data_IF_124856249959
#
_entry.id   IF_124856249959
#
_cell.length_a   1.000
_cell.length_b   1.000
_cell.length_c   1.000
_cell.angle_alpha   90.00
_cell.angle_beta   90.00
_cell.angle_gamma   90.00
#
_symmetry.space_group_name_H-M   'P 1'
#
loop_
_entity.id
_entity.type
_entity.pdbx_description
1 polymer ?
#
# COMPACT_ATOMS: atom_id res chain seq x y z
N UNK A 1 0.34 24.99 22.14
CA UNK A 1 -0.82 23.64 21.12
C UNK A 1 -0.77 24.09 19.36
N UNK A 2 -0.36 23.57 18.42
CA UNK A 2 -0.52 23.48 16.88
C UNK A 2 -1.64 23.25 16.43
N UNK A 3 -2.21 24.02 16.35
CA UNK A 3 -4.00 23.79 15.67
C UNK A 3 -3.77 22.47 14.66
N UNK A 4 -4.44 21.51 14.60
CA UNK A 4 -4.28 20.65 13.74
C UNK A 4 -5.68 20.08 12.62
N UNK A 5 -6.49 21.76 13.26
CA UNK A 5 -7.91 21.11 11.79
C UNK A 5 -7.47 21.41 10.62
N UNK A 6 -8.69 20.55 9.94
CA UNK A 6 -8.81 20.30 8.53
C UNK A 6 -9.82 20.81 8.44
N UNK A 7 -10.06 21.64 7.16
CA UNK A 7 -11.32 22.42 6.71
C UNK A 7 -11.63 21.28 5.31
N UNK A 8 -12.70 20.97 5.69
CA UNK A 8 -13.44 19.44 4.93
C UNK A 8 -13.62 20.27 3.38
N UNK A 9 -14.55 21.32 3.58
CA UNK A 9 -15.21 22.02 2.72
C UNK A 9 -14.61 22.48 1.29
N UNK A 10 -14.92 22.41 0.04
CA UNK A 10 -14.17 22.68 -1.02
C UNK A 10 -12.81 21.92 -0.91
N UNK A 11 -12.50 20.74 -0.26
CA UNK A 11 -11.45 19.98 -0.70
C UNK A 11 -11.19 18.81 -1.66
N UNK A 12 -10.24 18.13 -1.81
CA UNK A 12 -10.27 17.16 -3.09
C UNK A 12 -11.28 16.33 -2.67
N UNK A 13 -11.48 16.22 -1.15
CA UNK A 13 -12.42 14.89 -0.74
C UNK A 13 -13.61 15.21 -0.40
N UNK A 14 -14.36 16.55 -0.69
CA UNK A 14 -15.72 17.03 -0.89
C UNK A 14 -15.83 16.99 -1.81
N UNK A 15 -15.04 16.97 -2.63
CA UNK A 15 -15.40 16.62 -4.68
C UNK A 15 -15.39 15.19 -4.82
N UNK A 16 -14.70 14.21 -4.28
CA UNK A 16 -14.99 13.14 -4.49
C UNK A 16 -16.05 12.25 -3.93
N UNK A 17 -16.85 13.14 -2.60
CA UNK A 17 -18.09 12.86 -1.95
C UNK A 17 -18.82 13.14 -3.44
N UNK A 18 -19.09 14.22 -3.65
CA UNK A 18 -20.10 15.02 -4.29
C UNK A 18 -20.10 14.01 -5.78
N UNK A 19 -18.99 14.34 -6.45
CA UNK A 19 -18.64 13.63 -8.25
C UNK A 19 -18.30 12.38 -8.12
N UNK A 20 -17.76 11.85 -6.87
CA UNK A 20 -17.47 10.41 -7.47
C UNK A 20 -16.01 10.47 -7.71
N UNK A 21 -15.62 9.13 -7.82
CA UNK A 21 -13.87 9.35 -8.53
C UNK A 21 -13.86 10.23 -9.82
N UNK A 22 -12.13 10.63 -9.32
CA UNK A 22 -12.14 11.65 -9.74
C UNK A 22 -9.97 11.86 -10.08
N UNK A 23 -9.97 12.28 -10.80
CA UNK A 23 -8.58 12.69 -10.57
C UNK A 23 -8.15 14.06 -10.76
N UNK A 24 -6.87 14.45 -10.22
CA UNK A 24 -6.40 15.36 -10.03
C UNK A 24 -5.16 16.17 -10.31
N UNK A 25 -4.82 16.90 -10.94
CA UNK A 25 -3.46 17.59 -11.21
C UNK A 25 -2.81 17.92 -10.29
N UNK A 26 -1.11 17.79 -10.21
CA UNK A 26 -0.09 18.28 -9.42
C UNK A 26 -0.60 19.68 -8.88
N UNK A 27 -0.99 20.58 -9.74
CA UNK A 27 -1.40 21.92 -9.43
C UNK A 27 -2.08 22.05 -8.37
N UNK A 28 -3.80 21.67 -8.62
CA UNK A 28 -4.78 21.26 -7.45
C UNK A 28 -4.29 20.95 -6.46
N UNK A 29 -3.08 19.87 -5.98
CA UNK A 29 -3.44 18.90 -5.20
C UNK A 29 -1.85 19.76 -3.82
N UNK A 30 -1.66 20.87 -4.68
CA UNK A 30 -0.22 21.59 -3.91
C UNK A 30 -0.81 22.47 -3.77
N UNK A 31 -1.90 23.17 -3.96
CA UNK A 31 -3.07 24.12 -3.37
C UNK A 31 -3.74 23.41 -1.95
N UNK A 32 -3.40 22.17 -1.99
CA UNK A 32 -4.28 21.65 -0.43
C UNK A 32 -3.39 21.51 0.89
N UNK A 33 -3.66 22.44 1.66
CA UNK A 33 -2.39 22.47 2.81
C UNK A 33 -2.16 21.47 3.81
N UNK A 34 -3.14 20.68 3.61
CA UNK A 34 -3.21 19.16 4.07
C UNK A 34 -3.50 18.05 3.42
N UNK A 35 -2.36 18.03 1.96
CA UNK A 35 -2.34 17.26 1.39
C UNK A 35 -3.39 15.51 1.66
N UNK A 36 -2.06 15.33 2.98
CA UNK A 36 -2.24 13.79 3.59
C UNK A 36 -3.30 13.68 4.16
N UNK A 37 -4.22 14.41 4.83
CA UNK A 37 -5.50 13.96 5.43
C UNK A 37 -6.19 13.61 4.12
N UNK A 38 -6.50 14.35 3.25
CA UNK A 38 -7.23 14.18 2.08
C UNK A 38 -7.00 12.76 1.36
N UNK A 39 -5.62 11.90 1.27
CA UNK A 39 -4.95 11.16 0.67
C UNK A 39 -5.97 9.38 0.07
N UNK A 40 -6.85 9.12 1.11
CA UNK A 40 -7.96 8.28 0.89
C UNK A 40 -8.55 8.58 -0.89
N UNK A 41 -8.73 10.20 -1.00
CA UNK A 41 -9.41 10.70 -2.85
C UNK A 41 -8.54 10.47 -3.66
N UNK A 42 -7.37 10.25 -3.10
CA UNK A 42 -6.28 10.18 -4.56
C UNK A 42 -6.14 8.56 -5.54
N UNK A 43 -6.96 7.62 -5.12
CA UNK A 43 -7.14 6.74 -5.56
C UNK A 43 -6.90 6.33 -7.02
N UNK A 44 -7.89 7.17 -7.56
CA UNK A 44 -7.59 7.85 -8.95
C UNK A 44 -6.99 8.15 -9.61
N UNK A 45 -5.71 9.26 -8.94
CA UNK A 45 -5.11 10.59 -9.20
C UNK A 45 -3.45 9.88 -9.33
N UNK A 46 -2.79 9.57 -10.85
CA UNK A 46 -1.45 9.08 -11.24
C UNK A 46 -0.57 9.29 -10.08
N UNK A 47 0.63 8.77 -9.76
CA UNK A 47 1.52 9.04 -9.12
C UNK A 47 2.67 10.06 -9.91
N UNK A 48 2.53 10.57 -11.07
CA UNK A 48 2.82 12.11 -11.73
C UNK A 48 1.91 13.45 -11.39
N UNK A 49 1.14 12.96 -10.46
CA UNK A 49 0.42 14.14 -10.01
C UNK A 49 0.48 14.28 -8.55
N UNK A 50 1.19 13.06 -8.20
CA UNK A 50 1.21 13.68 -6.57
C UNK A 50 2.36 14.86 -6.45
N UNK A 51 2.16 15.63 -5.49
CA UNK A 51 3.88 16.41 -5.32
C UNK A 51 4.65 15.46 -4.97
N UNK A 52 5.58 15.37 -5.19
CA UNK A 52 7.29 14.57 -5.18
C UNK A 52 7.78 14.54 -3.89
N UNK A 53 7.35 15.60 -2.78
CA UNK A 53 7.68 15.45 -1.21
C UNK A 53 6.69 14.68 -1.03
N UNK A 54 5.53 13.85 -1.06
CA UNK A 54 4.67 13.20 -0.67
C UNK A 54 4.92 11.47 -1.51
N UNK A 55 5.90 11.55 -2.53
CA UNK A 55 6.49 10.55 -3.03
C UNK A 55 7.56 9.91 -2.27
N UNK A 56 7.82 8.65 -1.73
CA UNK A 56 8.62 8.07 -1.00
C UNK A 56 9.58 7.34 -2.16
N UNK A 57 10.90 7.05 -2.04
CA UNK A 57 12.05 6.12 -2.85
C UNK A 57 12.96 5.38 -1.95
N UNK A 58 13.46 4.17 -1.96
CA UNK A 58 14.74 3.32 -1.60
C UNK A 58 13.77 2.27 -0.84
N UNK A 59 14.98 1.27 -0.08
CA UNK A 59 13.95 0.91 0.09
C UNK A 59 12.90 0.78 1.33
N UNK A 60 11.74 -0.04 1.53
CA UNK A 60 10.64 0.28 2.28
C UNK A 60 10.76 -0.86 3.15
N UNK A 61 10.95 -0.90 4.92
CA UNK A 61 10.92 -1.15 5.47
C UNK A 61 9.49 -0.06 6.87
N UNK A 62 8.69 -0.80 6.72
CA UNK A 62 7.34 -0.46 7.31
C UNK A 62 6.53 -2.16 8.49
N UNK A 63 6.16 -2.08 9.33
CA UNK A 63 5.43 -2.92 10.33
C UNK A 63 3.58 -1.91 10.08
N UNK A 64 2.45 -2.99 9.70
CA UNK A 64 1.34 -2.34 10.05
C UNK A 64 1.11 -2.92 10.72
N UNK A 65 -0.13 -2.29 11.76
CA UNK A 65 -0.39 -2.57 13.13
C UNK A 65 -1.49 -3.40 13.06
N UNK A 66 -2.04 -3.83 11.33
CA UNK A 66 -2.71 -5.40 11.79
C UNK A 66 -2.11 -5.97 10.80
N UNK A 67 -2.31 -7.50 10.85
CA UNK A 67 -1.56 -8.74 10.12
C UNK A 67 -2.59 -8.62 9.43
N UNK A 68 -2.64 -9.41 8.33
CA UNK A 68 -3.37 -9.58 6.51
C UNK A 68 -4.23 -11.03 7.19
N UNK A 69 -5.38 -10.70 6.85
CA UNK A 69 -6.52 -11.64 7.10
C UNK A 69 -6.43 -12.71 6.83
N UNK A 70 -6.56 -14.10 7.51
CA UNK A 70 -6.80 -15.31 7.14
C UNK A 70 -7.78 -15.39 5.89
N UNK A 71 -8.54 -16.54 5.49
CA UNK A 71 -9.64 -17.21 4.51
C UNK A 71 -10.92 -16.49 5.14
N UNK A 72 -11.20 -16.72 6.27
CA UNK A 72 -11.91 -16.47 7.13
C UNK A 72 -12.48 -15.00 7.29
N UNK A 73 -11.23 -14.84 7.96
CA UNK A 73 -11.43 -12.79 7.95
C UNK A 73 -11.77 -12.08 6.76
N UNK A 74 -10.87 -12.97 6.06
CA UNK A 74 -10.90 -11.82 4.27
C UNK A 74 -12.47 -12.40 4.06
N UNK A 75 -13.50 -13.33 4.39
CA UNK A 75 -14.63 -13.32 3.86
C UNK A 75 -15.97 -12.56 5.03
N UNK A 76 -15.66 -12.38 6.20
CA UNK A 76 -16.60 -11.87 7.11
C UNK A 76 -15.95 -10.49 6.76
N UNK A 77 -14.74 -10.06 7.03
CA UNK A 77 -14.33 -7.98 7.24
C UNK A 77 -14.26 -7.67 5.49
N UNK A 78 -15.24 -6.88 5.18
CA UNK A 78 -15.05 -6.40 3.94
C UNK A 78 -14.04 -5.47 3.93
N UNK A 79 -13.21 -4.93 4.51
CA UNK A 79 -12.31 -3.88 4.56
C UNK A 79 -11.30 -4.41 3.95
N UNK A 80 -10.65 -5.81 4.80
CA UNK A 80 -9.71 -6.43 3.99
C UNK A 80 -9.42 -6.95 2.63
N UNK A 81 -11.13 -7.21 1.86
CA UNK A 81 -10.34 -7.67 0.85
C UNK A 81 -10.94 -6.05 0.09
N UNK A 82 -10.59 -5.08 0.52
CA UNK A 82 -10.10 -3.45 -0.16
C UNK A 82 -8.54 -3.31 -0.36
N UNK A 83 -8.13 -3.39 -1.25
CA UNK A 83 -6.85 -2.96 -1.55
C UNK A 83 -6.51 -1.16 -0.69
N UNK A 84 -7.52 -0.43 -1.19
CA UNK A 84 -7.49 0.69 -0.51
C UNK A 84 -7.18 0.94 1.13
N UNK A 85 -7.40 -0.14 1.96
CA UNK A 85 -7.18 0.05 3.41
C UNK A 85 -5.77 -0.49 3.39
N UNK A 86 -5.00 -1.72 2.31
CA UNK A 86 -3.63 -1.66 2.69
C UNK A 86 -2.89 -0.41 2.38
N UNK A 87 -3.26 -0.13 1.44
CA UNK A 87 -2.78 1.54 1.18
C UNK A 87 -2.90 2.39 1.92
N UNK A 88 -4.05 2.84 2.69
CA UNK A 88 -3.92 3.79 3.32
C UNK A 88 -3.08 3.08 4.84
N UNK A 89 -2.82 2.07 5.10
CA UNK A 89 -1.83 1.22 6.28
C UNK A 89 -0.59 2.11 5.70
N UNK A 90 -0.58 1.71 4.66
CA UNK A 90 1.28 2.15 4.07
C UNK A 90 1.18 3.70 4.58
N UNK A 91 0.54 4.27 3.54
CA UNK A 91 0.00 5.83 3.87
C UNK A 91 1.05 5.95 4.98
N UNK A 92 0.07 5.51 6.25
CA UNK A 92 0.35 6.10 7.60
C UNK A 92 1.56 6.06 8.18
N UNK A 93 2.04 4.51 7.92
CA UNK A 93 3.64 4.51 8.21
C UNK A 93 4.66 4.88 7.92
N UNK A 94 3.89 5.54 6.46
CA UNK A 94 5.58 6.17 5.59
C UNK A 94 5.14 7.74 5.75
N UNK A 95 3.96 8.27 5.75
CA UNK A 95 3.86 9.39 5.84
C UNK A 95 3.78 9.99 4.08
N UNK A 96 3.86 8.44 3.39
CA UNK A 96 3.73 9.20 1.65
C UNK A 96 2.93 8.80 1.24
N UNK A 97 2.14 9.37 0.34
CA UNK A 97 0.91 9.19 -0.41
C UNK A 97 1.55 7.66 -1.44
N UNK A 98 2.63 8.03 -2.56
CA UNK A 98 3.08 7.14 -3.42
C UNK A 98 4.73 6.63 -3.07
N UNK A 99 5.13 5.49 -4.02
CA UNK A 99 6.47 5.26 -3.63
C UNK A 99 6.90 5.31 -5.05
N UNK A 100 8.35 5.28 -4.99
CA UNK A 100 9.06 5.17 -6.56
C UNK A 100 9.17 3.72 -6.71
N UNK A 101 8.45 3.14 -7.73
CA UNK A 101 8.56 1.82 -7.71
C UNK A 101 10.06 1.05 -8.14
N UNK A 102 9.70 -0.33 -7.74
CA UNK A 102 11.31 -0.77 -7.72
C UNK A 102 10.98 -2.33 -8.64
N UNK A 103 12.01 -2.47 -9.59
CA UNK A 103 11.77 -3.54 -10.68
C UNK A 103 13.43 -4.01 -11.03
N UNK A 104 13.48 -4.87 -11.35
CA UNK A 104 12.95 -5.99 -10.50
C UNK A 104 12.97 -5.98 -8.67
N UNK A 105 11.83 -6.25 -8.04
CA UNK A 105 11.59 -5.88 -7.03
C UNK A 105 11.46 -7.58 -6.03
N UNK A 106 11.94 -7.18 -4.90
CA UNK A 106 11.98 -8.53 -3.85
C UNK A 106 11.04 -7.83 -2.98
N UNK A 107 10.01 -8.48 -2.10
CA UNK A 107 8.96 -8.45 -1.45
C UNK A 107 9.15 -9.54 -0.47
N UNK A 108 9.40 -9.03 1.12
CA UNK A 108 9.40 -9.65 1.92
C UNK A 108 8.04 -10.06 3.12
N UNK A 109 7.40 -10.70 3.14
CA UNK A 109 6.30 -9.94 4.30
C UNK A 109 6.22 -11.15 5.55
N UNK A 110 6.17 -11.02 6.75
CA UNK A 110 6.63 -11.54 7.70
C UNK A 110 5.23 -10.81 8.93
N UNK A 111 4.39 -12.38 8.86
CA UNK A 111 3.44 -12.08 9.91
C UNK A 111 3.68 -12.41 11.65
N UNK A 112 3.57 -11.82 11.91
CA UNK A 112 3.59 -11.85 13.30
C UNK A 112 2.11 -12.54 14.19
N UNK A 113 1.71 -13.54 14.48
CA UNK A 113 0.49 -14.13 14.67
C UNK A 113 0.33 -14.65 16.24
N UNK A 114 -0.02 -14.49 17.12
CA UNK A 114 -0.32 -15.57 18.32
C UNK A 114 -0.55 -16.85 18.03
N UNK A 115 -1.23 -17.51 16.56
CA UNK A 115 -1.34 -19.19 16.38
C UNK A 115 -0.83 -19.03 15.27
N UNK A 116 -0.40 -20.35 14.42
CA UNK A 116 0.17 -20.59 13.48
C UNK A 116 -1.12 -20.71 12.37
N UNK A 117 -1.37 -20.30 11.36
CA UNK A 117 -2.34 -20.64 10.40
C UNK A 117 -1.91 -21.22 9.01
N UNK A 118 -2.66 -22.40 8.59
CA UNK A 118 -2.27 -23.10 7.38
C UNK A 118 -2.05 -22.37 6.29
N UNK A 119 -0.84 -22.44 5.45
CA UNK A 119 -0.19 -21.82 4.87
C UNK A 119 -0.87 -21.04 3.42
N UNK A 120 -1.88 -22.10 3.01
CA UNK A 120 -3.08 -21.72 1.75
C UNK A 120 -4.14 -20.48 2.47
N UNK A 121 -4.20 -20.13 3.28
CA UNK A 121 -4.95 -19.75 4.33
C UNK A 121 -3.80 -18.23 3.90
N UNK A 122 -2.74 -17.75 4.29
CA UNK A 122 -2.03 -17.54 4.41
C UNK A 122 -1.95 -16.62 3.25
N UNK A 123 -1.13 -17.27 2.29
CA UNK A 123 -1.38 -16.56 0.89
C UNK A 123 -2.46 -16.05 0.50
N UNK A 124 -3.82 -16.43 0.69
CA UNK A 124 -4.82 -15.56 0.62
C UNK A 124 -5.01 -14.45 0.89
N UNK A 125 -4.31 -13.98 2.23
CA UNK A 125 -4.84 -12.46 2.93
C UNK A 125 -3.79 -11.79 2.35
N UNK A 126 -2.49 -12.29 2.12
CA UNK A 126 -1.02 -11.67 1.29
C UNK A 126 -1.62 -11.09 0.21
N UNK A 127 -2.50 -11.75 -0.47
CA UNK A 127 -2.78 -11.09 -2.27
C UNK A 127 -3.42 -9.13 -1.68
N UNK A 128 -4.14 -9.11 -1.46
CA UNK A 128 -4.26 -7.69 -0.88
C UNK A 128 -3.67 -6.38 -0.27
N UNK A 129 -2.33 -7.08 0.49
CA UNK A 129 -1.43 -6.51 0.78
C UNK A 129 -0.45 -6.10 -0.06
N UNK A 130 0.15 -7.35 -1.22
CA UNK A 130 0.73 -7.16 -2.19
C UNK A 130 -0.04 -6.42 -3.40
N UNK A 131 -1.12 -6.20 -3.84
CA UNK A 131 -1.94 -5.59 -4.72
C UNK A 131 -1.33 -4.10 -4.14
N UNK A 132 -1.68 -4.07 -2.98
CA UNK A 132 -1.33 -2.50 -2.13
C UNK A 132 0.11 -2.11 -2.80
N UNK A 133 0.69 -3.09 -3.07
CA UNK A 133 2.17 -2.61 -3.25
C UNK A 133 2.22 -1.64 -5.13
N UNK A 134 1.47 -2.44 -5.89
CA UNK A 134 1.63 -2.10 -7.14
C UNK A 134 1.32 -1.11 -7.34
N UNK A 135 2.19 -0.11 -8.70
CA UNK A 135 1.86 0.98 -8.91
C UNK A 135 0.49 1.34 -9.37
N UNK A 136 -0.57 0.40 -9.88
CA UNK A 136 -1.60 0.60 -10.62
C UNK A 136 -2.53 -0.87 -10.48
N UNK A 137 -4.04 -0.95 -10.89
CA UNK A 137 -4.82 -1.86 -11.39
C UNK A 137 -5.78 -1.54 -11.71
N UNK A 138 -6.60 -2.34 -12.83
CA UNK A 138 -8.19 -2.04 -13.41
C UNK A 138 -9.23 -2.41 -12.50
N UNK A 139 -10.44 -1.69 -12.13
CA UNK A 139 -11.25 -1.87 -11.32
C UNK A 139 -11.82 -3.27 -12.28
N UNK A 140 -12.57 -3.99 -11.80
CA UNK A 140 -13.14 -4.98 -11.90
C UNK A 140 -14.43 -4.62 -12.56
N UNK A 141 -15.30 -3.65 -11.73
CA UNK A 141 -16.55 -3.31 -12.24
C UNK A 141 -16.70 -2.41 -13.49
N UNK A 142 -16.04 -1.34 -13.52
CA UNK A 142 -15.92 -0.05 -13.64
C UNK A 142 -14.62 -0.14 -15.10
N UNK A 143 -13.77 -0.86 -14.75
CA UNK A 143 -12.61 -0.13 -15.68
C UNK A 143 -12.13 0.55 -15.63
N UNK A 144 -12.07 1.46 -14.31
CA UNK A 144 -11.22 2.66 -14.19
C UNK A 144 -10.12 2.28 -13.54
N UNK A 145 -8.53 2.94 -14.11
CA UNK A 145 -7.58 2.76 -13.68
C UNK A 145 -7.85 3.02 -11.63
N UNK A 146 -7.10 2.43 -10.97
CA UNK A 146 -6.81 2.70 -10.00
C UNK A 146 -5.08 2.70 -9.49
N UNK A 147 -4.86 3.51 -8.98
CA UNK A 147 -3.58 3.93 -8.30
C UNK A 147 -3.29 4.03 -6.57
N UNK A 148 -2.14 3.00 -6.66
CA UNK A 148 -1.81 2.28 -5.29
C UNK A 148 -0.86 3.03 -4.76
N UNK A 149 -0.14 2.38 -3.86
CA UNK A 149 1.21 2.70 -2.82
C UNK A 149 2.35 2.87 -3.90
N UNK A 150 2.85 1.87 -5.17
CA UNK A 150 3.35 1.82 -5.92
C UNK A 150 4.83 1.96 -5.71
N UNK A 151 4.78 0.90 -4.57
CA UNK A 151 6.22 0.22 -4.33
C UNK A 151 7.05 -0.69 -5.42
N UNK A 152 6.00 -1.42 -5.83
CA UNK A 152 6.61 -2.20 -7.14
C UNK A 152 6.31 -1.87 -8.42
N UNK A 153 6.32 -2.34 -9.55
CA UNK A 153 5.91 -1.79 -10.84
C UNK A 153 4.66 -2.82 -11.22
N UNK A 154 4.50 -4.35 -10.49
CA UNK A 154 3.62 -5.32 -10.86
C UNK A 154 4.02 -6.45 -10.06
N UNK A 155 2.66 -7.28 -9.64
CA UNK A 155 3.47 -8.73 -9.11
C UNK A 155 3.09 -10.34 -10.11
N UNK A 156 3.34 -9.80 -10.93
CA UNK A 156 3.44 -10.94 -12.02
C UNK A 156 4.78 -11.73 -11.90
N UNK A 157 5.24 -12.42 -13.00
CA UNK A 157 5.86 -13.59 -13.52
C UNK A 157 7.16 -12.63 -13.71
N UNK A 158 8.45 -12.43 -13.23
CA UNK A 158 9.78 -11.90 -13.45
C UNK A 158 9.63 -10.44 -13.06
N UNK A 159 8.31 -9.83 -12.23
CA UNK A 159 8.92 -8.17 -11.75
C UNK A 159 9.16 -8.26 -10.03
N UNK A 160 8.77 -9.60 -9.41
CA UNK A 160 8.92 -9.70 -8.05
C UNK A 160 9.23 -10.83 -7.59
N UNK A 161 10.28 -10.61 -6.61
CA UNK A 161 10.18 -12.01 -5.71
C UNK A 161 9.82 -12.06 -4.75
N UNK A 162 8.66 -12.43 -4.36
CA UNK A 162 7.82 -13.01 -3.33
C UNK A 162 8.15 -13.87 -2.15
N UNK A 163 8.52 -13.46 -0.64
CA UNK A 163 8.47 -14.44 0.48
C UNK A 163 7.52 -14.00 1.11
N UNK A 164 6.89 -14.48 1.79
CA UNK A 164 5.70 -14.90 2.54
C UNK A 164 6.24 -15.62 4.17
N UNK A 165 6.17 -14.71 5.56
CA UNK A 165 6.85 -15.96 6.35
C UNK A 165 5.15 -16.04 7.45
N UNK A 166 5.90 -16.85 8.63
CA UNK A 166 4.74 -16.31 9.71
C UNK A 166 5.97 -16.78 11.12
N UNK A 167 5.49 -16.02 11.86
CA UNK A 167 6.87 -15.72 12.96
C UNK A 167 5.20 -15.71 14.37
N UNK A 168 5.90 -16.63 15.65
CA UNK A 168 4.77 -16.48 16.77
C UNK A 168 5.60 -15.49 17.39
N UNK A 169 3.92 -15.00 18.36
CA UNK A 169 4.33 -13.65 18.95
C UNK A 169 3.46 -14.05 20.59
N UNK A 170 3.97 -13.64 21.87
CA UNK A 170 3.66 -14.19 23.08
C UNK A 170 2.13 -13.61 23.30
N UNK A 171 1.41 -12.79 22.98
CA UNK A 171 0.62 -11.88 22.93
C UNK A 171 -0.56 -11.32 21.79
N UNK A 172 -1.71 -11.59 21.88
CA UNK A 172 -2.55 -11.42 20.53
C UNK A 172 -2.60 -9.36 19.97
N UNK A 173 -2.00 -8.75 20.92
CA UNK A 173 -1.85 -7.41 20.50
C UNK A 173 -0.56 -6.91 20.17
N UNK A 174 0.11 -8.27 19.87
CA UNK A 174 1.83 -8.12 19.43
C UNK A 174 1.88 -8.25 17.86
N UNK A 175 0.07 -8.86 17.73
CA UNK A 175 0.33 -9.24 15.89
C UNK A 175 0.63 -8.15 14.86
N UNK A 176 1.32 -8.64 14.35
CA UNK A 176 1.48 -6.92 13.51
C UNK A 176 2.15 -8.11 11.70
N UNK A 177 1.84 -6.97 10.66
CA UNK A 177 2.38 -7.48 9.99
C UNK A 177 3.76 -6.39 9.04
N UNK A 178 4.64 -7.34 9.32
CA UNK A 178 5.92 -6.05 8.69
C UNK A 178 6.07 -6.75 7.10
N UNK A 179 6.26 -5.24 6.61
CA UNK A 179 6.52 -5.11 4.80
C UNK A 179 7.54 -4.68 4.49
N UNK A 180 8.45 -5.54 3.67
CA UNK A 180 9.79 -5.09 3.15
C UNK A 180 9.86 -5.24 1.63
N UNK A 181 10.56 -3.49 1.23
CA UNK A 181 10.63 -3.75 -0.36
C UNK A 181 11.88 -3.68 -0.92
N UNK A 182 12.45 -4.37 -1.33
CA UNK A 182 14.15 -3.63 -2.09
C UNK A 182 14.23 -4.33 -3.21
N UNK A 183 14.81 -3.67 -4.43
CA UNK A 183 15.63 -4.16 -5.90
C UNK A 183 15.94 -5.48 -5.32
N UNK A 184 15.59 -5.86 -6.27
CA UNK A 184 15.96 -7.56 -6.53
C UNK A 184 17.47 -7.85 -7.44
N UNK A 185 18.26 -7.87 -6.99
CA UNK A 185 19.97 -7.72 -7.53
C UNK A 185 19.81 -9.45 -8.19
N UNK A 186 20.46 -9.30 -9.59
CA UNK A 186 19.74 -10.39 -10.17
C UNK A 186 20.92 -11.47 -9.58
N UNK A 187 20.73 -12.79 -9.22
CA UNK A 187 21.95 -13.42 -8.75
C UNK A 187 22.64 -14.08 -10.42
N UNK A 188 23.57 -13.23 -10.44
CA UNK A 188 24.58 -13.30 -11.66
C UNK A 188 25.75 -12.42 -11.92
N UNK A 189 25.69 -11.46 -10.94
CA UNK A 189 27.16 -10.61 -11.22
C UNK A 189 27.81 -10.80 -9.89
N UNK A 190 28.38 -11.63 -9.59
CA UNK A 190 29.62 -11.72 -9.08
C UNK A 190 30.50 -10.61 -9.90
N UNK A 191 30.73 -9.69 -9.09
CA UNK A 191 32.22 -8.74 -9.63
C UNK A 191 33.35 -9.12 -9.26
N UNK A 192 34.08 -10.11 -10.18
CA UNK A 192 34.92 -10.57 -9.80
C UNK A 192 36.16 -9.23 -10.18
N UNK A 193 36.51 -9.05 -8.24
CA UNK A 193 37.89 -8.07 -8.18
C UNK A 193 39.19 -8.79 -8.64
#
# INVERSE_FOLDING_TARGET
MIDRSVSWVGTISDEVEMRGPVTFTRRRLQAQEHLFAHRSALFYTPTENIPDSYVGSGDLDVTLPVVSPDYTDLWENRAYRSPRFWVDLLQRQTGKLRWCPMFPARVVLVRYDYFLIRSDHVAIGMKGVLDALKVRTTGRRDGRLLYYFGAIVDDGPGFVDVRCEQMLVEHPRDACLTVRVSPSIPEGKQVKT
#
